data_IF_623057715881
#
_entry.id   IF_623057715881
#
_cell.length_a   1.000
_cell.length_b   1.000
_cell.length_c   1.000
_cell.angle_alpha   90.00
_cell.angle_beta   90.00
_cell.angle_gamma   90.00
#
_symmetry.space_group_name_H-M   'P 1'
#
loop_
_entity.id
_entity.type
_entity.pdbx_description
1 polymer ?
#
# COMPACT_ATOMS: atom_id res chain seq x y z
N UNK A 1 35.17 4.42 -7.22
CA UNK A 1 35.51 2.84 -7.26
C UNK A 1 34.15 2.55 -8.07
N UNK A 2 34.29 1.51 -9.08
CA UNK A 2 32.16 1.84 -9.53
C UNK A 2 32.07 -0.30 -9.04
N UNK A 3 31.10 -0.35 -8.59
CA UNK A 3 30.50 -1.25 -8.16
C UNK A 3 29.11 -1.94 -8.72
N UNK A 4 29.04 -2.77 -9.08
CA UNK A 4 28.44 -3.35 -10.23
C UNK A 4 27.25 -4.71 -9.82
N UNK A 5 25.94 -4.35 -9.78
CA UNK A 5 24.97 -5.31 -8.92
C UNK A 5 24.00 -6.14 -9.70
N UNK A 6 24.57 -7.40 -9.91
CA UNK A 6 23.75 -8.40 -10.73
C UNK A 6 22.63 -9.60 -10.20
N UNK A 7 21.42 -9.18 -10.36
CA UNK A 7 20.49 -10.11 -10.24
C UNK A 7 20.22 -11.59 -11.06
N UNK A 8 20.49 -12.61 -10.48
CA UNK A 8 21.10 -13.80 -11.27
C UNK A 8 19.82 -14.29 -11.04
N UNK A 9 18.51 -14.48 -11.64
CA UNK A 9 17.26 -15.02 -11.35
C UNK A 9 16.83 -16.49 -11.12
N UNK A 10 18.33 -17.06 -11.79
CA UNK A 10 18.45 -18.87 -11.60
C UNK A 10 17.51 -19.42 -12.83
N UNK A 11 17.02 -20.70 -12.23
CA UNK A 11 15.92 -21.07 -13.09
C UNK A 11 14.79 -20.68 -13.01
N UNK A 12 14.12 -20.65 -13.88
CA UNK A 12 12.59 -20.16 -14.11
C UNK A 12 11.37 -21.25 -13.80
N UNK A 13 12.15 -22.54 -12.97
CA UNK A 13 11.32 -23.11 -12.70
C UNK A 13 11.15 -23.41 -11.29
N UNK A 14 12.28 -22.47 -10.73
CA UNK A 14 12.28 -22.50 -8.97
C UNK A 14 12.27 -20.81 -8.67
N UNK A 15 11.55 -20.81 -7.42
CA UNK A 15 11.90 -19.45 -7.07
C UNK A 15 13.43 -18.96 -6.57
N UNK A 16 13.72 -18.92 -7.15
CA UNK A 16 15.39 -17.86 -6.87
C UNK A 16 15.58 -17.12 -7.18
N UNK A 17 16.49 -16.36 -6.81
CA UNK A 17 17.54 -15.57 -7.06
C UNK A 17 18.88 -15.04 -6.38
N UNK A 18 19.82 -14.45 -7.34
CA UNK A 18 20.89 -14.46 -6.05
C UNK A 18 21.58 -12.25 -6.36
N UNK A 19 21.83 -12.10 -5.55
CA UNK A 19 22.28 -10.53 -5.93
C UNK A 19 23.98 -10.54 -5.41
N UNK A 20 24.38 -10.37 -6.41
CA UNK A 20 25.90 -10.49 -6.61
C UNK A 20 26.61 -9.11 -6.87
N UNK A 21 27.30 -8.41 -6.08
CA UNK A 21 28.20 -6.87 -6.01
C UNK A 21 29.79 -7.82 -6.93
N UNK A 22 29.89 -6.80 -7.82
CA UNK A 22 31.08 -7.18 -7.99
C UNK A 22 31.86 -5.64 -8.41
N UNK A 23 33.73 -5.69 -8.29
CA UNK A 23 34.41 -4.48 -8.18
C UNK A 23 34.95 -4.44 -9.77
N UNK A 24 35.45 -3.02 -9.82
CA UNK A 24 35.82 -2.53 -11.34
C UNK A 24 36.91 -3.63 -11.87
N UNK A 25 37.56 -4.16 -10.86
CA UNK A 25 38.17 -5.47 -11.75
C UNK A 25 37.68 -6.74 -11.88
N UNK A 26 36.08 -6.70 -11.83
CA UNK A 26 35.52 -8.25 -11.53
C UNK A 26 35.20 -9.12 -10.54
N UNK A 27 36.01 -8.58 -9.95
CA UNK A 27 36.31 -9.45 -8.60
C UNK A 27 34.79 -9.34 -7.83
N UNK A 28 34.59 -10.47 -7.18
CA UNK A 28 33.35 -10.70 -6.39
C UNK A 28 33.71 -9.87 -5.29
N UNK A 29 32.36 -8.99 -5.10
CA UNK A 29 32.57 -8.32 -3.24
C UNK A 29 31.62 -8.76 -2.53
N UNK A 30 30.62 -8.89 -2.92
CA UNK A 30 29.34 -9.89 -2.35
C UNK A 30 28.58 -10.55 -2.76
N UNK A 31 27.75 -11.82 -1.81
CA UNK A 31 26.83 -12.53 -2.51
C UNK A 31 25.85 -13.15 -1.10
N UNK A 32 24.32 -12.76 -2.33
CA UNK A 32 23.28 -12.98 -1.52
C UNK A 32 22.18 -13.95 -2.05
N UNK A 33 21.94 -15.52 -1.97
CA UNK A 33 20.78 -15.92 -2.70
C UNK A 33 19.74 -16.15 -1.84
N UNK A 34 18.51 -16.60 -2.63
CA UNK A 34 17.36 -16.22 -1.91
C UNK A 34 16.46 -17.16 -2.82
N UNK A 35 15.72 -17.91 -1.89
CA UNK A 35 14.74 -19.10 -2.49
C UNK A 35 13.03 -18.38 -2.60
N UNK A 36 13.40 -17.13 -3.06
CA UNK A 36 12.60 -16.12 -4.05
C UNK A 36 12.76 -15.49 -5.24
N UNK A 37 12.06 -14.97 -5.94
CA UNK A 37 12.43 -14.02 -7.34
C UNK A 37 12.36 -12.49 -6.20
N UNK A 38 13.62 -11.76 -7.55
CA UNK A 38 13.53 -10.67 -6.65
C UNK A 38 12.50 -9.76 -7.45
N UNK A 39 11.97 -8.71 -6.98
CA UNK A 39 11.26 -7.49 -7.27
C UNK A 39 11.77 -6.41 -7.77
N UNK A 40 12.88 -6.11 -6.80
CA UNK A 40 13.54 -4.75 -6.86
C UNK A 40 15.27 -5.11 -6.39
N UNK A 41 15.84 -4.73 -7.25
CA UNK A 41 17.27 -4.37 -6.83
C UNK A 41 17.87 -2.69 -6.67
N UNK A 42 18.53 -2.27 -5.94
CA UNK A 42 18.79 -0.73 -5.70
C UNK A 42 20.14 -0.75 -5.23
N UNK A 43 20.97 -0.12 -5.74
CA UNK A 43 22.42 0.39 -4.97
C UNK A 43 22.17 1.75 -4.91
N UNK A 44 23.54 1.79 -3.31
CA UNK A 44 23.32 3.27 -3.19
C UNK A 44 24.59 3.98 -4.08
N UNK A 45 24.56 5.45 -3.86
CA UNK A 45 25.26 6.31 -5.06
C UNK A 45 26.64 5.99 -4.39
N UNK A 46 27.32 5.50 -3.41
CA UNK A 46 28.51 5.38 -2.59
C UNK A 46 28.88 3.56 -3.39
N UNK A 47 27.82 2.74 -3.72
CA UNK A 47 28.10 1.66 -3.91
C UNK A 47 28.48 0.69 -2.94
N UNK A 48 28.42 1.11 -1.52
CA UNK A 48 28.30 -0.11 -0.29
C UNK A 48 27.38 -0.80 -0.08
N UNK A 49 25.72 -0.05 -0.08
CA UNK A 49 24.75 -0.55 -0.01
C UNK A 49 24.08 -0.92 -0.97
N UNK A 50 22.80 -1.91 -0.83
CA UNK A 50 22.11 -2.24 -1.52
C UNK A 50 21.02 -3.08 -1.10
N UNK A 51 19.76 -2.37 -1.33
CA UNK A 51 18.32 -2.87 -1.12
C UNK A 51 17.79 -4.21 -1.99
N UNK A 52 17.41 -5.52 -1.72
CA UNK A 52 16.67 -6.44 -2.63
C UNK A 52 15.44 -6.71 -1.81
N UNK A 53 14.54 -6.56 -2.57
CA UNK A 53 13.03 -6.77 -2.05
C UNK A 53 12.73 -8.07 -2.79
N UNK A 54 11.97 -8.86 -2.18
CA UNK A 54 11.85 -10.38 -2.84
C UNK A 54 10.56 -10.20 -3.39
N UNK A 55 9.72 -11.28 -3.99
CA UNK A 55 8.39 -11.36 -4.02
C UNK A 55 8.22 -12.97 -3.12
N UNK A 56 6.40 -13.32 -2.98
CA UNK A 56 6.24 -13.69 -2.13
C UNK A 56 6.37 -15.53 -2.74
N UNK A 57 7.03 -16.54 -1.45
CA UNK A 57 7.58 -17.57 -1.29
C UNK A 57 6.66 -18.06 0.01
N UNK A 58 7.11 -19.71 -0.01
CA UNK A 58 6.22 -20.25 1.00
C UNK A 58 7.36 -20.57 2.38
N UNK A 59 8.37 -19.68 2.41
CA UNK A 59 9.78 -19.98 2.99
C UNK A 59 9.81 -18.46 4.11
N UNK A 60 11.61 -18.21 4.26
CA UNK A 60 11.53 -17.08 5.05
C UNK A 60 11.96 -15.68 4.26
N UNK A 61 12.09 -16.17 2.98
CA UNK A 61 12.33 -14.83 1.93
C UNK A 61 11.58 -14.53 1.41
N UNK A 62 10.20 -14.55 1.37
CA UNK A 62 8.81 -14.58 0.79
C UNK A 62 8.79 -12.91 1.76
N UNK A 63 8.70 -12.16 0.75
CA UNK A 63 7.83 -10.71 0.51
C UNK A 63 8.73 -9.61 1.90
N UNK A 64 10.30 -10.01 1.30
CA UNK A 64 11.38 -9.41 2.60
C UNK A 64 11.84 -8.46 1.29
N UNK A 65 12.28 -6.97 2.57
CA UNK A 65 12.92 -6.40 2.26
C UNK A 65 14.03 -6.32 3.02
N UNK A 66 15.23 -6.35 2.26
CA UNK A 66 16.80 -6.71 3.06
C UNK A 66 17.83 -5.59 2.50
N UNK A 67 18.33 -4.88 3.28
CA UNK A 67 19.11 -4.04 3.23
C UNK A 67 20.79 -4.60 3.34
N UNK A 68 22.41 -4.28 2.22
CA UNK A 68 23.55 -4.83 2.18
C UNK A 68 24.05 -3.93 2.61
N UNK A 69 25.36 -4.22 3.25
CA UNK A 69 26.60 -3.46 3.31
C UNK A 69 27.76 -4.66 2.63
N UNK A 70 27.67 -4.07 1.49
CA UNK A 70 29.14 -4.70 0.37
C UNK A 70 30.26 -4.65 1.29
N UNK A 71 30.81 -3.92 1.80
CA UNK A 71 32.10 -3.71 2.20
C UNK A 71 32.53 -4.57 3.50
N UNK A 72 31.04 -4.49 4.28
CA UNK A 72 31.28 -5.15 5.82
C UNK A 72 30.72 -6.64 5.50
N UNK A 73 30.50 -6.82 4.03
CA UNK A 73 29.49 -8.18 3.53
C UNK A 73 28.49 -8.87 4.80
N UNK A 74 27.71 -7.64 5.02
CA UNK A 74 26.60 -8.36 5.83
C UNK A 74 24.90 -8.12 5.72
N UNK A 75 24.57 -8.58 6.04
CA UNK A 75 22.64 -8.11 6.20
C UNK A 75 22.70 -6.90 7.05
N UNK A 76 22.09 -5.66 6.72
CA UNK A 76 21.80 -4.61 8.10
C UNK A 76 20.71 -5.01 8.86
N UNK A 77 19.89 -5.40 7.59
CA UNK A 77 18.23 -5.97 8.47
C UNK A 77 17.51 -6.38 7.23
N UNK A 78 16.42 -7.10 7.52
CA UNK A 78 15.65 -7.95 6.78
C UNK A 78 14.39 -7.82 7.31
N UNK A 79 13.24 -7.13 6.82
CA UNK A 79 11.94 -7.04 7.43
C UNK A 79 10.99 -7.27 6.65
N UNK A 80 9.23 -7.67 6.83
CA UNK A 80 8.35 -7.27 6.08
C UNK A 80 8.16 -5.95 5.02
N UNK A 81 8.32 -5.74 4.01
CA UNK A 81 8.41 -4.19 3.62
C UNK A 81 6.62 -3.29 4.59
N UNK A 82 6.91 -2.27 4.94
CA UNK A 82 6.23 -1.63 5.63
C UNK A 82 5.20 -1.08 4.52
N UNK A 83 5.25 -0.88 3.09
CA UNK A 83 4.67 -0.05 2.47
C UNK A 83 4.64 -1.18 0.96
N UNK A 84 3.95 -0.75 0.05
CA UNK A 84 3.97 -1.60 -1.01
C UNK A 84 5.01 -1.46 -1.78
N UNK A 85 6.00 -2.73 -2.70
CA UNK A 85 7.01 -2.53 -3.09
C UNK A 85 7.31 -1.63 -4.31
N UNK A 86 6.16 -1.30 -5.36
CA UNK A 86 5.92 -0.98 -6.46
C UNK A 86 6.92 0.59 -6.48
N UNK A 87 7.76 0.81 -5.74
CA UNK A 87 8.81 2.02 -5.93
C UNK A 87 10.07 1.46 -6.31
N UNK A 88 10.77 2.72 -5.83
CA UNK A 88 12.44 2.22 -5.99
C UNK A 88 12.48 2.79 -4.28
N UNK A 89 13.79 2.19 -4.03
CA UNK A 89 14.42 2.26 -2.97
C UNK A 89 15.60 2.97 -3.10
N UNK A 90 16.42 3.94 -2.32
CA UNK A 90 17.28 4.93 -2.42
C UNK A 90 17.90 5.50 -1.11
N UNK A 91 19.09 5.77 -1.28
CA UNK A 91 20.20 6.08 0.20
C UNK A 91 20.51 7.07 0.09
N UNK A 92 20.33 7.80 1.79
CA UNK A 92 21.15 8.76 2.09
C UNK A 92 21.94 8.29 2.94
N UNK A 93 23.66 8.80 2.54
CA UNK A 93 24.86 8.26 2.70
C UNK A 93 25.58 9.46 3.37
N UNK A 94 26.52 9.95 4.25
CA UNK A 94 27.31 10.43 4.60
C UNK A 94 28.47 10.45 5.23
N UNK A 95 30.00 10.15 4.28
CA UNK A 95 30.81 10.12 4.43
C UNK A 95 31.26 8.44 4.17
N UNK A 96 30.20 7.75 2.99
CA UNK A 96 29.73 6.54 2.99
C UNK A 96 29.76 5.63 4.05
N UNK A 97 28.82 6.38 5.08
CA UNK A 97 27.85 5.74 5.75
C UNK A 97 26.17 5.88 5.86
N UNK A 98 26.09 4.77 5.66
CA UNK A 98 24.09 4.72 5.75
C UNK A 98 23.46 5.76 6.75
N UNK A 99 22.88 6.60 6.55
CA UNK A 99 21.91 7.71 7.51
C UNK A 99 20.53 6.84 7.58
N UNK A 100 19.80 6.16 5.99
CA UNK A 100 18.93 6.46 5.95
C UNK A 100 18.57 5.87 4.61
N UNK A 101 17.13 4.79 4.31
CA UNK A 101 17.05 4.10 3.22
C UNK A 101 15.69 4.84 3.05
N UNK A 102 15.27 4.92 1.76
CA UNK A 102 13.61 5.65 1.34
C UNK A 102 13.21 4.95 0.09
N UNK A 103 11.89 4.34 0.31
CA UNK A 103 11.28 4.07 -0.78
C UNK A 103 10.76 5.55 -1.57
N UNK A 104 10.86 5.34 -2.88
CA UNK A 104 9.95 6.66 -3.38
C UNK A 104 8.94 5.56 -4.25
N UNK A 105 7.63 6.45 -3.96
CA UNK A 105 6.59 5.38 -4.48
C UNK A 105 6.00 6.48 -4.90
N UNK A 106 5.87 6.02 -6.40
CA UNK A 106 4.77 7.47 -7.46
C UNK A 106 3.67 7.74 -7.00
N UNK A 107 3.22 9.37 -7.17
CA UNK A 107 2.12 9.58 -6.50
C UNK A 107 2.23 10.02 -5.24
N UNK A 108 2.18 8.78 -4.27
CA UNK A 108 2.44 8.93 -2.97
C UNK A 108 3.81 9.52 -2.35
N UNK A 109 4.93 9.55 -2.82
CA UNK A 109 5.60 10.55 -2.51
C UNK A 109 6.98 9.58 -1.78
N UNK A 110 7.88 9.57 -0.83
CA UNK A 110 8.99 9.25 -0.34
C UNK A 110 8.88 9.43 0.79
N UNK A 111 9.55 7.87 1.48
CA UNK A 111 8.97 7.11 2.89
C UNK A 111 10.21 6.61 3.32
N UNK A 112 10.57 6.74 4.68
CA UNK A 112 11.87 6.55 5.07
C UNK A 112 11.71 4.99 5.70
N UNK A 113 13.18 4.89 6.07
CA UNK A 113 12.95 3.77 7.12
C UNK A 113 14.62 3.86 7.46
N UNK A 114 14.70 3.80 8.96
CA UNK A 114 15.85 3.48 9.78
C UNK A 114 17.03 2.37 9.16
N UNK A 115 18.59 2.89 9.66
CA UNK A 115 19.60 2.07 8.82
C UNK A 115 19.29 0.54 9.67
N UNK A 116 18.65 0.26 10.86
CA UNK A 116 17.58 -1.01 11.44
C UNK A 116 16.82 -1.50 10.49
N UNK A 117 15.90 -0.87 9.83
CA UNK A 117 14.93 -0.80 9.38
C UNK A 117 13.46 -0.86 10.11
N UNK A 118 13.68 -0.33 10.45
CA UNK A 118 12.23 0.27 11.23
C UNK A 118 11.40 1.57 10.25
N UNK A 119 10.38 1.44 9.93
CA UNK A 119 10.08 2.15 9.26
C UNK A 119 8.97 3.61 9.95
N UNK A 120 9.69 4.58 9.74
CA UNK A 120 9.74 5.61 10.71
C UNK A 120 8.87 6.79 10.12
N UNK A 121 7.99 6.39 9.00
CA UNK A 121 7.25 7.79 8.18
C UNK A 121 5.72 7.01 8.24
N UNK A 122 5.54 6.84 8.94
CA UNK A 122 3.83 5.64 9.06
C UNK A 122 3.02 6.39 8.81
N UNK A 123 2.83 7.22 10.11
CA UNK A 123 1.30 8.63 9.87
C UNK A 123 1.51 9.45 8.27
N UNK A 124 2.74 9.42 7.84
CA UNK A 124 2.90 10.45 6.64
C UNK A 124 2.45 9.51 5.69
N UNK A 125 2.76 8.08 5.42
CA UNK A 125 2.09 7.05 4.47
C UNK A 125 1.19 6.96 4.72
N UNK A 126 0.20 6.92 5.67
CA UNK A 126 -1.24 6.89 5.91
C UNK A 126 -2.25 8.12 5.44
N UNK A 127 -0.87 8.92 5.79
CA UNK A 127 -1.68 10.31 5.36
C UNK A 127 -1.85 10.42 3.43
N UNK A 128 -0.87 9.87 3.20
CA UNK A 128 -0.06 9.95 1.57
C UNK A 128 -1.27 8.90 0.98
N UNK A 129 -1.41 7.91 1.43
CA UNK A 129 -2.53 6.54 0.83
C UNK A 129 -3.54 7.13 0.76
N UNK A 130 -4.67 7.91 1.73
CA UNK A 130 -6.11 8.65 1.86
C UNK A 130 -5.88 9.98 0.69
N UNK A 131 -5.01 10.76 0.39
CA UNK A 131 -4.64 11.93 0.08
C UNK A 131 -4.70 12.00 -1.59
N UNK A 132 -3.47 11.03 -1.75
CA UNK A 132 -2.74 11.25 -3.11
C UNK A 132 -2.97 10.05 -3.77
N UNK A 133 -3.48 7.99 -2.76
CA UNK A 133 -3.34 7.24 -3.59
C UNK A 133 -4.43 7.29 -4.72
N UNK A 134 -4.75 5.79 -5.21
CA UNK A 134 -5.41 5.45 -6.22
C UNK A 134 -6.71 4.75 -5.26
N UNK A 135 -7.50 4.10 -6.25
CA UNK A 135 -8.68 3.53 -5.50
C UNK A 135 -8.18 2.36 -4.45
N UNK A 136 -7.13 1.10 -5.34
CA UNK A 136 -6.50 0.64 -4.62
C UNK A 136 -6.12 0.72 -3.00
N UNK A 137 -5.33 2.45 -2.83
CA UNK A 137 -4.78 2.72 -1.84
C UNK A 137 -5.84 3.19 -0.77
N UNK A 138 -6.26 4.08 -1.10
CA UNK A 138 -7.62 4.99 -0.53
C UNK A 138 -8.39 4.21 0.46
N UNK A 139 -9.34 2.96 -0.21
CA UNK A 139 -10.03 2.20 -0.20
C UNK A 139 -10.01 0.99 1.43
N UNK A 140 -8.23 0.82 1.10
CA UNK A 140 -8.02 0.38 2.60
C UNK A 140 -7.24 1.55 3.54
N UNK A 141 -6.59 2.28 3.33
CA UNK A 141 -6.46 3.13 4.25
C UNK A 141 -7.34 4.04 4.83
N UNK A 142 -8.85 4.00 4.39
CA UNK A 142 -9.87 4.39 5.06
C UNK A 142 -9.94 3.46 5.91
N UNK A 143 -10.29 2.28 5.63
CA UNK A 143 -10.94 1.21 6.24
C UNK A 143 -10.10 1.08 7.29
N UNK A 144 -8.65 0.92 7.69
CA UNK A 144 -7.40 0.87 8.58
C UNK A 144 -7.91 2.13 9.54
N UNK A 145 -8.03 3.14 9.09
CA UNK A 145 -7.82 4.31 9.56
C UNK A 145 -9.56 4.68 10.21
N UNK A 146 -10.59 3.90 10.45
CA UNK A 146 -11.88 3.76 10.93
C UNK A 146 -12.06 2.52 11.57
N UNK A 147 -11.17 1.65 11.83
CA UNK A 147 -10.84 0.34 12.37
C UNK A 147 -9.90 0.67 13.64
N UNK A 148 -8.96 2.21 13.86
CA UNK A 148 -8.20 2.51 14.74
C UNK A 148 -8.86 3.80 15.47
N UNK A 149 -9.69 4.62 14.97
CA UNK A 149 -10.35 5.66 15.34
C UNK A 149 -11.40 5.80 14.31
N UNK A 150 -12.87 6.11 15.10
CA UNK A 150 -14.18 6.23 14.97
C UNK A 150 -14.82 8.07 15.08
N UNK A 151 -13.96 8.74 15.43
CA UNK A 151 -14.08 9.57 15.95
C UNK A 151 -14.86 10.07 14.65
N UNK A 152 -15.91 11.48 15.07
CA UNK A 152 -16.79 12.33 13.60
C UNK A 152 -15.39 12.38 12.63
N UNK A 153 -14.51 13.27 13.14
CA UNK A 153 -13.51 14.25 11.82
C UNK A 153 -12.79 12.90 11.60
N UNK A 154 -12.52 11.82 11.82
CA UNK A 154 -11.64 10.53 11.57
C UNK A 154 -12.52 9.90 10.18
N UNK A 155 -14.15 9.89 10.31
CA UNK A 155 -15.38 9.45 9.80
C UNK A 155 -15.16 10.39 8.33
N UNK A 156 -15.55 11.55 8.48
CA UNK A 156 -15.76 12.45 7.73
C UNK A 156 -14.00 12.39 7.02
N UNK A 157 -13.28 12.69 7.73
CA UNK A 157 -11.48 12.11 6.05
C UNK A 157 -11.90 10.90 5.40
N UNK A 158 -12.36 9.74 6.45
CA UNK A 158 -12.42 8.79 5.87
C UNK A 158 -13.30 8.43 4.64
N UNK A 159 -14.49 9.30 4.74
CA UNK A 159 -15.72 9.24 3.73
C UNK A 159 -15.00 10.25 2.33
N UNK A 160 -14.89 10.90 2.73
CA UNK A 160 -14.02 12.48 1.78
C UNK A 160 -12.76 11.64 0.62
N UNK A 161 -12.40 10.68 1.61
CA UNK A 161 -11.06 9.55 1.03
C UNK A 161 -11.70 8.77 0.21
N UNK A 162 -13.03 7.98 0.49
CA UNK A 162 -13.63 6.96 -0.32
C UNK A 162 -14.17 7.47 -1.29
N UNK A 163 -15.04 8.85 -1.46
CA UNK A 163 -15.56 9.33 -2.41
C UNK A 163 -14.50 9.48 -3.56
N UNK A 164 -13.50 9.96 -3.77
CA UNK A 164 -12.71 10.16 -4.44
C UNK A 164 -12.15 9.04 -4.97
N UNK A 165 -12.15 7.96 -4.36
CA UNK A 165 -11.67 6.49 -4.61
C UNK A 165 -13.00 5.68 -5.43
N UNK A 166 -14.02 6.05 -5.18
CA UNK A 166 -15.64 5.43 -6.42
C UNK A 166 -15.42 6.09 -7.19
N UNK A 167 -15.09 7.63 -7.60
CA UNK A 167 -15.09 8.68 -8.74
C UNK A 167 -14.00 8.12 -9.80
N UNK A 168 -12.65 7.54 -9.30
CA UNK A 168 -11.25 7.53 -9.87
C UNK A 168 -11.50 5.78 -10.38
N UNK A 169 -12.30 5.08 -9.70
CA UNK A 169 -12.24 3.37 -9.65
C UNK A 169 -12.50 2.48 -11.22
N UNK A 170 -13.30 4.40 -11.93
CA UNK A 170 -13.07 3.77 -13.48
C UNK A 170 -13.93 2.49 -14.07
N UNK A 171 -13.55 1.52 -14.40
CA UNK A 171 -14.08 0.17 -14.59
C UNK A 171 -14.19 -1.01 -13.99
N UNK A 172 -13.50 -0.53 -12.64
CA UNK A 172 -12.88 -1.88 -11.53
C UNK A 172 -14.09 -1.78 -10.76
N UNK A 173 -15.35 -2.80 -11.17
CA UNK A 173 -16.39 -3.03 -10.83
C UNK A 173 -16.21 -4.07 -9.11
N UNK A 174 -15.18 -4.31 -8.66
CA UNK A 174 -14.49 -4.75 -8.12
C UNK A 174 -13.88 -3.84 -6.64
N UNK A 175 -13.98 -2.58 -7.10
CA UNK A 175 -13.09 -1.74 -5.94
C UNK A 175 -14.52 -0.77 -6.09
N UNK A 176 -15.03 -0.60 -6.87
CA UNK A 176 -16.61 0.34 -6.87
C UNK A 176 -17.21 -0.32 -6.07
N UNK A 177 -17.64 -1.92 -5.70
CA UNK A 177 -18.65 -2.41 -4.53
C UNK A 177 -17.63 -2.41 -3.57
N UNK A 178 -16.28 -2.15 -3.32
CA UNK A 178 -15.47 -2.41 -1.73
C UNK A 178 -15.70 -0.76 -1.44
N UNK A 179 -15.64 0.63 -2.41
CA UNK A 179 -16.08 1.56 -2.39
C UNK A 179 -17.36 1.98 -1.65
N UNK A 180 -18.64 1.48 -2.18
CA UNK A 180 -19.49 1.98 -1.95
C UNK A 180 -20.01 0.86 -0.60
N UNK A 181 -19.78 -0.02 -0.32
CA UNK A 181 -19.64 -0.78 1.03
C UNK A 181 -18.91 0.00 2.06
N UNK A 182 -17.88 0.40 1.63
CA UNK A 182 -17.13 0.91 3.06
C UNK A 182 -18.02 2.60 3.05
N UNK A 183 -18.36 2.86 1.93
CA UNK A 183 -19.01 4.53 2.24
C UNK A 183 -20.15 4.67 2.56
N UNK A 184 -21.12 3.60 2.57
CA UNK A 184 -22.21 2.88 3.50
C UNK A 184 -21.76 2.45 5.10
N UNK A 185 -21.09 2.03 4.99
CA UNK A 185 -20.72 1.83 6.65
C UNK A 185 -19.76 2.99 7.62
N UNK A 186 -19.15 3.92 6.59
CA UNK A 186 -19.06 5.35 7.17
C UNK A 186 -20.02 5.68 7.93
N UNK A 187 -21.06 6.22 6.55
CA UNK A 187 -22.58 6.51 6.79
C UNK A 187 -23.24 5.92 8.00
N UNK A 188 -23.35 5.12 8.43
CA UNK A 188 -23.88 4.18 9.08
C UNK A 188 -23.04 4.69 10.57
N UNK A 189 -21.68 4.66 10.81
CA UNK A 189 -20.96 4.76 11.84
C UNK A 189 -21.33 6.73 12.02
N UNK A 190 -21.89 7.38 10.93
CA UNK A 190 -21.79 8.73 11.64
C UNK A 190 -23.18 9.15 11.91
N UNK A 191 -24.22 8.11 12.03
CA UNK A 191 -25.32 8.49 12.06
C UNK A 191 -26.75 8.61 11.07
N UNK A 192 -25.89 8.30 9.74
CA UNK A 192 -26.32 9.04 8.32
C UNK A 192 -27.37 7.68 7.70
N UNK A 193 -28.55 7.05 8.40
CA UNK A 193 -28.68 5.84 7.94
C UNK A 193 -29.41 5.32 6.30
N UNK A 194 -30.13 6.92 6.11
CA UNK A 194 -30.46 6.97 5.05
C UNK A 194 -29.62 7.59 3.58
N UNK A 195 -28.63 7.69 3.63
CA UNK A 195 -27.44 8.07 2.55
C UNK A 195 -26.55 6.61 2.82
N UNK A 196 -26.65 6.08 4.14
CA UNK A 196 -25.78 4.49 4.05
C UNK A 196 -26.98 3.55 3.26
N UNK A 197 -27.94 3.57 2.92
CA UNK A 197 -29.27 2.67 2.46
C UNK A 197 -28.19 3.04 0.69
N UNK A 198 -28.76 4.30 0.38
CA UNK A 198 -28.13 4.67 -1.16
C UNK A 198 -27.12 4.02 -1.14
N UNK A 199 -25.66 4.19 -0.44
CA UNK A 199 -24.65 3.54 -1.02
C UNK A 199 -24.75 2.26 -1.20
N UNK A 200 -24.99 1.44 -0.18
CA UNK A 200 -25.37 -0.03 0.21
C UNK A 200 -26.17 -0.60 -1.40
N UNK A 201 -27.30 0.21 -1.74
CA UNK A 201 -27.89 -0.21 -2.98
C UNK A 201 -26.88 -0.06 -3.94
N UNK A 202 -26.38 1.71 -3.78
CA UNK A 202 -25.30 1.34 -5.21
C UNK A 202 -24.52 0.17 -5.15
N UNK A 203 -23.71 -0.37 -3.90
CA UNK A 203 -22.58 -1.28 -4.01
C UNK A 203 -23.79 -2.77 -4.87
N UNK A 204 -24.99 -3.08 -4.34
CA UNK A 204 -25.76 -4.50 -4.36
C UNK A 204 -26.15 -4.13 -6.34
N UNK A 205 -26.23 -3.10 -7.13
CA UNK A 205 -26.47 -2.75 -8.38
C UNK A 205 -25.22 -3.45 -9.10
N UNK A 206 -24.18 -2.94 -8.63
CA UNK A 206 -22.92 -3.82 -9.23
C UNK A 206 -22.78 -5.50 -8.80
N UNK A 207 -22.81 -5.59 -7.81
CA UNK A 207 -22.86 -6.55 -7.78
C UNK A 207 -23.80 -7.09 -6.03
N UNK A 208 -25.12 -7.98 -6.70
CA UNK A 208 -26.16 -8.59 -5.36
C UNK A 208 -25.95 -9.44 -4.73
N UNK A 209 -24.95 -9.76 -4.63
CA UNK A 209 -24.14 -10.75 -3.28
C UNK A 209 -23.53 -10.12 -2.37
N UNK A 210 -23.24 -8.81 -2.65
CA UNK A 210 -22.19 -7.74 -1.82
C UNK A 210 -22.36 -7.77 -0.41
N UNK A 211 -23.93 -7.46 -0.61
CA UNK A 211 -24.64 -6.79 0.49
C UNK A 211 -26.09 -7.81 0.88
N UNK A 212 -26.35 -7.92 1.75
CA UNK A 212 -27.56 -8.91 1.77
C UNK A 212 -28.78 -7.92 1.76
N UNK A 213 -29.81 -8.15 0.93
CA UNK A 213 -31.15 -6.92 1.08
C UNK A 213 -32.06 -6.95 2.22
N UNK A 214 -31.90 -7.69 3.09
CA UNK A 214 -32.45 -7.68 4.76
C UNK A 214 -31.81 -6.96 5.67
N UNK A 215 -30.49 -6.84 5.38
CA UNK A 215 -29.23 -5.92 5.68
C UNK A 215 -29.54 -4.24 5.45
N UNK A 216 -29.97 -3.91 4.04
CA UNK A 216 -30.46 -3.02 3.83
C UNK A 216 -31.84 -2.30 4.27
N UNK A 217 -32.92 -3.30 4.16
CA UNK A 217 -34.10 -2.76 4.27
C UNK A 217 -34.22 -2.71 6.41
N UNK A 218 -33.64 -3.53 6.93
CA UNK A 218 -32.92 -3.11 8.21
C UNK A 218 -32.73 -2.00 8.50
N UNK A 219 -31.73 -1.33 7.66
CA UNK A 219 -31.16 0.04 8.05
C UNK A 219 -32.03 0.96 7.69
N UNK A 220 -32.98 0.60 6.89
CA UNK A 220 -33.65 2.07 5.74
C UNK A 220 -35.11 2.28 7.10
N UNK A 221 -35.46 0.98 7.65
CA UNK A 221 -36.50 0.98 9.17
C UNK A 221 -36.11 1.77 10.09
N UNK A 222 -34.78 2.05 10.17
CA UNK A 222 -33.73 2.51 11.13
C UNK A 222 -33.92 3.95 11.06
N UNK A 223 -34.28 4.10 9.41
CA UNK A 223 -33.95 5.85 8.74
C UNK A 223 -34.90 6.50 9.24
N UNK A 224 -35.24 7.75 9.66
CA UNK A 224 -36.75 8.48 9.70
C UNK A 224 -37.13 8.64 8.90
N UNK A 225 -38.28 8.53 8.73
CA UNK A 225 -39.05 8.73 7.36
C UNK A 225 -38.98 10.12 7.21
N UNK A 226 -37.90 10.62 6.02
CA UNK A 226 -37.57 11.34 5.30
C UNK A 226 -38.92 11.12 4.07
N UNK A 227 -40.10 12.43 4.74
CA UNK A 227 -40.85 12.22 3.05
C UNK A 227 -40.21 12.57 1.93
N UNK A 228 -41.08 11.94 0.66
CA UNK A 228 -39.95 11.84 -0.50
C UNK A 228 -39.92 13.38 -0.80
N UNK A 229 -39.18 14.21 -1.79
CA UNK A 229 -38.63 15.17 -1.75
C UNK A 229 -39.83 15.57 -2.87
N UNK A 230 -40.32 16.49 -2.28
CA UNK A 230 -41.47 16.64 -3.71
C UNK A 230 -40.64 17.15 -4.92
N UNK A 231 -40.79 16.40 -6.05
CA UNK A 231 -41.16 16.79 -7.22
C UNK A 231 -41.23 18.39 -7.64
N UNK A 232 -40.36 19.33 -8.34
CA UNK A 232 -40.71 20.11 -8.45
C UNK A 232 -40.89 20.42 -10.16
N UNK A 233 -42.19 19.55 -10.21
CA UNK A 233 -42.95 20.00 -11.23
C UNK A 233 -43.22 21.39 -11.61
N UNK A 234 -42.88 22.32 -12.63
CA UNK A 234 -43.18 23.24 -13.68
C UNK A 234 -43.70 24.33 -12.81
N UNK A 235 -42.64 25.17 -13.53
CA UNK A 235 -43.02 26.09 -14.51
C UNK A 235 -42.42 26.70 -15.68
#
# INVERSE_FOLDING_TARGET
MGVWVVDDEGSASELSSQVIAFGSAGEELYRRAYRANLLHLNISPCGRYIASVTANASNEDSYILEVHDVLERRVLFSRTPATTTLGTYVFEVTDNQLVKVFIKLPKLGRFGYSTSGEFIDEKKYRTARLTKGCYSERIPAAQELIAQDQSEKVLQQALASVDVAIAESGESRSWQVSGWLLKGKILELLGQPGEAVDAYESARQLNPRAIAKKRIDALANKAPSVAPRADSQST
#
